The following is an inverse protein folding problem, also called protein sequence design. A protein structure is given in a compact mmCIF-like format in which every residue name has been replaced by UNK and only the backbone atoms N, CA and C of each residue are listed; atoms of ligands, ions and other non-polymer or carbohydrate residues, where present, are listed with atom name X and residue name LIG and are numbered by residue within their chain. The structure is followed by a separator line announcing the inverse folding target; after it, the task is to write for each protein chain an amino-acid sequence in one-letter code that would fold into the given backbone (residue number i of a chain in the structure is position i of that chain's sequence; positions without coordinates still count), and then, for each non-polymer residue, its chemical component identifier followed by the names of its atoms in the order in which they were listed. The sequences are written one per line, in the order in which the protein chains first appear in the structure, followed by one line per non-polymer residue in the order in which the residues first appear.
data_IF_251969180180
#
_entry.id   IF_251969180180
#
_cell.length_a   1.000
_cell.length_b   1.000
_cell.length_c   1.000
_cell.angle_alpha   90.00
_cell.angle_beta   90.00
_cell.angle_gamma   90.00
#
_symmetry.space_group_name_H-M   'P 1'
#
loop_
_entity.id
_entity.type
_entity.pdbx_description
1 polymer ?
#
# COMPACT_ATOMS: atom_id res chain seq x y z
N UNK A 1 -3.36 0.70 -17.28
CA UNK A 1 -2.44 0.62 -16.86
C UNK A 1 -1.94 -0.36 -15.42
N UNK A 2 -1.75 -1.71 -15.79
CA UNK A 2 -2.01 -2.36 -14.46
C UNK A 2 -0.71 -1.78 -13.29
N UNK A 3 -0.87 -1.70 -12.29
CA UNK A 3 -0.20 -1.00 -11.07
C UNK A 3 0.34 -2.37 -9.59
N UNK A 4 1.27 -2.55 -9.53
CA UNK A 4 1.67 -3.15 -8.04
C UNK A 4 1.89 -2.34 -6.62
N UNK A 5 0.79 -2.71 -5.99
CA UNK A 5 0.86 -2.08 -4.77
C UNK A 5 1.65 -2.60 -3.80
N UNK A 6 2.58 -2.22 -3.10
CA UNK A 6 3.25 -2.88 -1.99
C UNK A 6 2.86 -2.22 -0.69
N UNK A 7 2.61 -2.50 0.53
CA UNK A 7 2.54 -1.60 1.84
C UNK A 7 2.78 -2.40 2.97
N UNK A 8 4.14 -1.93 3.38
CA UNK A 8 4.46 -2.37 4.94
C UNK A 8 4.29 -1.51 5.72
N UNK A 9 4.92 -1.52 6.79
CA UNK A 9 4.50 -0.65 8.22
C UNK A 9 5.96 -1.14 8.89
N UNK A 10 6.94 -0.37 8.55
CA UNK A 10 8.48 -0.21 9.25
C UNK A 10 8.43 -1.00 11.11
N UNK A 11 9.32 -1.56 11.58
CA UNK A 11 9.23 -1.58 13.25
C UNK A 11 9.88 -0.94 13.28
N UNK A 12 9.25 -0.04 15.25
CA UNK A 12 9.87 1.40 15.46
C UNK A 12 11.37 1.08 15.26
N UNK A 13 11.85 1.98 14.91
CA UNK A 13 13.08 2.08 14.97
C UNK A 13 13.70 2.91 16.13
N UNK A 14 14.77 3.30 16.71
CA UNK A 14 15.44 3.85 18.12
C UNK A 14 14.98 5.04 18.50
N UNK A 15 13.76 5.77 17.21
CA UNK A 15 12.92 7.02 17.50
C UNK A 15 11.58 6.41 17.76
N UNK A 16 11.08 5.45 18.34
CA UNK A 16 9.74 5.05 18.52
C UNK A 16 8.70 5.44 17.31
N UNK A 17 9.19 6.13 16.12
CA UNK A 17 7.72 6.19 15.14
C UNK A 17 7.74 4.97 13.93
N UNK A 18 6.70 4.27 14.37
CA UNK A 18 6.58 3.00 13.07
C UNK A 18 5.99 4.02 11.67
N UNK A 19 6.55 3.66 10.75
CA UNK A 19 6.33 4.15 9.74
C UNK A 19 5.41 3.33 8.66
N UNK A 20 4.59 3.43 8.25
CA UNK A 20 4.05 2.96 6.90
C UNK A 20 4.64 3.13 5.96
N UNK A 21 5.21 2.39 4.97
CA UNK A 21 5.64 2.17 3.59
C UNK A 21 4.72 1.76 2.66
N UNK A 22 4.43 3.00 1.52
CA UNK A 22 3.96 2.21 0.42
C UNK A 22 4.46 2.43 -0.67
N UNK A 23 4.44 1.60 -1.85
CA UNK A 23 5.27 1.96 -3.06
C UNK A 23 4.55 0.92 -3.76
N UNK A 24 4.63 1.71 -5.33
CA UNK A 24 3.78 2.07 -6.55
C UNK A 24 4.81 1.41 -7.32
N UNK A 25 4.62 0.20 -8.65
CA UNK A 25 5.13 -0.16 -9.28
C UNK A 25 4.25 -0.11 -10.21
N UNK A 26 4.86 -0.16 -11.60
CA UNK A 26 4.32 -0.97 -13.08
C UNK A 26 4.33 -2.12 -12.94
N UNK A 27 2.97 -2.95 -13.25
CA UNK A 27 3.25 -4.84 -13.76
C UNK A 27 3.40 -5.06 -15.12
N UNK A 28 3.92 -4.10 -15.81
CA UNK A 28 4.63 -4.19 -17.20
C UNK A 28 5.94 -5.37 -17.68
N UNK A 29 6.11 -5.51 -18.64
CA UNK A 29 7.51 -6.86 -18.66
C UNK A 29 8.66 -5.81 -17.92
N UNK A 30 8.86 -5.10 -18.01
CA UNK A 30 9.81 -4.68 -16.81
C UNK A 30 9.44 -3.72 -16.04
N UNK A 31 9.30 -4.26 -14.73
CA UNK A 31 8.76 -3.42 -13.57
C UNK A 31 9.69 -2.50 -13.19
N UNK A 32 8.99 -0.73 -12.88
CA UNK A 32 9.89 0.25 -12.31
C UNK A 32 8.93 0.92 -11.22
N UNK A 33 9.34 1.42 -10.16
CA UNK A 33 8.70 2.35 -9.55
C UNK A 33 8.40 3.35 -10.14
N UNK A 34 6.64 3.79 -9.70
CA UNK A 34 6.56 4.64 -10.02
C UNK A 34 6.55 5.79 -8.81
N UNK A 35 5.92 5.20 -7.91
CA UNK A 35 5.57 6.31 -6.68
C UNK A 35 6.10 5.75 -5.26
N UNK A 36 6.84 5.98 -4.25
CA UNK A 36 7.13 5.44 -3.31
C UNK A 36 7.18 6.58 -2.27
N UNK A 37 5.95 6.80 -1.12
CA UNK A 37 5.70 7.30 0.27
C UNK A 37 5.51 6.62 1.50
N UNK A 38 6.04 7.36 2.41
CA UNK A 38 5.98 7.16 3.89
C UNK A 38 5.23 7.95 4.82
N UNK A 39 4.65 7.10 5.45
CA UNK A 39 3.18 7.96 6.52
C UNK A 39 3.75 7.75 7.80
N UNK A 40 2.94 8.67 8.49
CA UNK A 40 3.14 8.26 9.91
C UNK A 40 2.12 7.75 10.45
N UNK A 41 1.10 7.59 9.62
CA UNK A 41 -0.51 6.79 10.47
C UNK A 41 -1.29 6.59 9.31
N UNK A 42 -1.97 5.66 9.75
CA UNK A 42 -3.59 5.50 8.44
C UNK A 42 -4.47 6.34 7.64
N UNK A 43 -4.37 7.64 8.43
CA UNK A 43 -5.12 7.98 8.24
C UNK A 43 -4.78 9.05 6.57
N UNK A 44 -3.06 9.26 6.81
CA UNK A 44 -2.66 9.75 5.72
C UNK A 44 -2.47 8.33 4.14
N UNK A 45 -2.37 7.10 4.76
CA UNK A 45 -1.91 6.56 3.80
C UNK A 45 -3.66 6.49 2.97
N UNK A 46 -4.47 6.18 3.71
CA UNK A 46 -6.54 5.81 2.94
C UNK A 46 -6.06 7.07 2.06
N UNK A 47 -6.23 8.37 2.63
CA UNK A 47 -5.91 9.37 1.51
C UNK A 47 -5.46 9.38 0.56
N UNK A 48 -3.81 8.69 0.71
CA UNK A 48 -3.22 8.35 -0.89
C UNK A 48 -3.96 7.19 -1.66
N UNK A 49 -4.15 5.95 -0.83
CA UNK A 49 -4.70 5.34 -1.56
C UNK A 49 -6.10 5.18 -2.03
N UNK A 50 -6.81 6.22 -1.69
CA UNK A 50 -7.72 6.86 -2.44
C UNK A 50 -7.61 7.38 -3.68
N UNK A 51 -6.71 8.36 -3.57
CA UNK A 51 -6.06 8.94 -4.76
C UNK A 51 -5.32 8.13 -6.09
N UNK A 52 -4.76 6.91 -5.24
CA UNK A 52 -4.30 5.69 -6.22
C UNK A 52 -5.11 4.75 -7.14
N UNK A 53 -6.60 4.82 -6.29
CA UNK A 53 -7.60 4.16 -6.69
C UNK A 53 -8.74 4.98 -7.45
N UNK A 54 -8.36 6.05 -7.21
CA UNK A 54 -8.90 7.00 -8.04
C UNK A 54 -8.01 7.21 -9.90
N UNK A 55 -6.62 7.37 -9.82
CA UNK A 55 -5.84 7.39 -10.58
C UNK A 55 -5.94 5.93 -11.42
N UNK A 56 -6.07 5.20 -10.97
CA UNK A 56 -6.00 3.61 -11.90
C UNK A 56 -6.85 2.71 -11.45
N UNK A 57 -7.84 2.70 -10.86
CA UNK A 57 -9.33 2.38 -10.58
C UNK A 57 -8.79 1.01 -10.30
N UNK A 58 -9.67 0.06 -11.08
CA UNK A 58 -9.30 -1.25 -10.83
C UNK A 58 -8.11 -2.34 -11.45
N UNK A 59 -7.13 -1.14 -12.25
CA UNK A 59 -5.99 -2.17 -12.51
C UNK A 59 -4.61 -1.68 -11.23
N UNK A 60 -5.32 -1.85 -10.61
CA UNK A 60 -4.26 -1.74 -9.03
C UNK A 60 -4.77 -3.34 -8.38
N UNK A 61 -3.27 -3.79 -8.24
CA UNK A 61 -3.22 -5.31 -7.85
C UNK A 61 -2.20 -5.09 -6.31
N UNK A 62 -2.56 -5.80 -4.89
CA UNK A 62 -2.47 -5.41 -3.66
C UNK A 62 -0.96 -6.89 -3.70
N UNK A 63 0.60 -6.55 -3.46
CA UNK A 63 1.36 -7.77 -3.12
C UNK A 63 0.92 -7.84 -1.80
N UNK A 64 0.07 -8.82 -1.77
CA UNK A 64 -0.10 -9.35 0.21
C UNK A 64 0.83 -9.88 0.67
N UNK A 65 1.87 -9.31 1.81
CA UNK A 65 3.10 -10.08 2.24
C UNK A 65 2.81 -10.62 3.22
N UNK A 66 3.19 -11.55 3.80
CA UNK A 66 2.63 -12.17 5.00
C UNK A 66 2.40 -11.41 6.16
N UNK A 67 3.44 -10.17 6.49
CA UNK A 67 3.79 -9.47 7.07
C UNK A 67 2.50 -8.18 7.31
N UNK A 68 2.07 -7.75 6.04
CA UNK A 68 0.66 -7.22 5.94
C UNK A 68 -0.64 -7.73 5.98
N UNK A 69 -0.67 -8.99 5.57
CA UNK A 69 -2.08 -10.07 5.85
C UNK A 69 -1.86 -10.51 7.79
N UNK A 70 -0.28 -10.07 8.54
CA UNK A 70 -0.82 -10.38 10.17
C UNK A 70 -1.45 -8.96 10.27
N UNK A 71 -1.16 -7.90 9.90
CA UNK A 71 -1.53 -6.58 10.44
C UNK A 71 -2.93 -6.17 10.01
N UNK A 72 -3.45 -6.88 10.38
CA UNK A 72 -5.36 -6.61 10.08
C UNK A 72 -5.66 -5.67 10.24
N UNK A 73 -5.22 -4.42 10.46
CA UNK A 73 -5.61 -2.67 10.76
C UNK A 73 -5.25 -2.12 9.21
N UNK A 74 -3.86 -2.74 8.73
CA UNK A 74 -3.50 -1.90 7.98
C UNK A 74 -4.10 -2.78 6.67
N UNK A 75 -4.15 -4.63 6.08
CA UNK A 75 -4.75 -4.68 4.98
C UNK A 75 -6.21 -4.56 5.66
N UNK A 76 -7.06 -4.22 6.06
CA UNK A 76 -8.35 -4.24 5.91
C UNK A 76 -8.28 -2.67 4.98
N UNK A 77 -7.52 -1.85 5.61
CA UNK A 77 -7.80 -0.51 5.44
C UNK A 77 -7.34 -0.52 4.12
N UNK A 78 -6.29 -0.89 3.62
CA UNK A 78 -5.33 -1.12 2.36
C UNK A 78 -6.86 -1.94 1.29
N UNK A 79 -7.39 -3.35 1.87
CA UNK A 79 -8.66 -3.40 1.04
C UNK A 79 -9.79 -2.74 0.37
N UNK A 80 -10.20 -1.98 1.92
CA UNK A 80 -11.46 -1.06 1.34
C UNK A 80 -11.28 0.18 1.20
N UNK A 81 -10.07 0.73 0.48
CA UNK A 81 -9.72 2.06 -0.18
C UNK A 81 -9.81 1.70 -1.23
N UNK A 82 -9.29 0.46 -1.76
CA UNK A 82 -8.86 0.03 -3.47
C UNK A 82 -10.11 -0.93 -3.71
N UNK A 83 -11.26 -0.77 -2.53
CA UNK A 83 -12.31 -1.57 -2.93
C UNK A 83 -12.14 -3.46 -3.26
N UNK A 84 -11.27 -4.44 -2.68
CA UNK A 84 -10.78 -5.35 -2.97
C UNK A 84 -10.62 -6.37 -1.71
N UNK A 85 -10.97 -7.57 -1.92
CA UNK A 85 -10.67 -8.62 -0.40
C UNK A 85 -9.15 -8.92 0.10
N UNK A 86 -9.02 -8.60 1.40
CA UNK A 86 -7.83 -9.61 1.70
C UNK A 86 -7.76 -10.96 1.57
N UNK A 87 -6.88 -11.65 1.10
CA UNK A 87 -6.73 -13.28 0.43
C UNK A 87 -6.33 -14.03 1.96
#
# INVERSE_FOLDING_TARGET
MPVLLMVDRSEPGPRNESRISAMLWSSDHDPWLLEAQQFRGEHELRRWLGQVAAKYGRDVAVRWTDKLKAEKMLATAVAECLGIAVP
#
